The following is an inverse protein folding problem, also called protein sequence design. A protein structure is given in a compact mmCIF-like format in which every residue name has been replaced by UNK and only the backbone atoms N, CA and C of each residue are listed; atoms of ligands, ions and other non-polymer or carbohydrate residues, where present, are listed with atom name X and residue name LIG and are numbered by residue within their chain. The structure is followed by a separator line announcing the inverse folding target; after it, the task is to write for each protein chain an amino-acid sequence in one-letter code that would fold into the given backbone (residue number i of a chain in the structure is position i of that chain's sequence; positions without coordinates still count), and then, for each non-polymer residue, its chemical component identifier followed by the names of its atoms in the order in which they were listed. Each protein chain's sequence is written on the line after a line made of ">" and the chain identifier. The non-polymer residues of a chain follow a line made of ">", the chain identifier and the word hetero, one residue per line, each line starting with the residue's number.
data_IF_906305991979
#
_entry.id   IF_906305991979
#
_cell.length_a   1.000
_cell.length_b   1.000
_cell.length_c   1.000
_cell.angle_alpha   90.00
_cell.angle_beta   90.00
_cell.angle_gamma   90.00
#
_symmetry.space_group_name_H-M   'P 1'
#
loop_
_entity.id
_entity.type
_entity.pdbx_description
1 polymer ?
#
# COMPACT_ATOMS: atom_id res chain seq x y z
N UNK A 1 -9.58 12.98 37.32
CA UNK A 1 -9.83 12.92 35.93
C UNK A 1 -8.52 11.99 35.63
N UNK A 2 -8.78 10.36 35.66
CA UNK A 2 -7.78 9.35 35.75
C UNK A 2 -7.56 9.36 33.92
N UNK A 3 -5.82 9.43 33.88
CA UNK A 3 -5.42 9.27 32.68
C UNK A 3 -5.05 7.64 32.37
N UNK A 4 -5.80 7.08 31.21
CA UNK A 4 -5.83 5.64 31.00
C UNK A 4 -4.07 5.68 29.78
N UNK A 5 -3.17 5.33 30.40
CA UNK A 5 -2.20 4.84 30.11
C UNK A 5 -2.38 3.44 29.30
N UNK A 6 -2.92 3.36 27.93
CA UNK A 6 -2.50 2.19 27.21
C UNK A 6 -1.34 2.10 27.22
N UNK A 7 -0.67 0.92 28.37
CA UNK A 7 0.76 -0.24 27.79
C UNK A 7 0.72 -0.21 26.74
N UNK A 8 1.49 -0.32 25.63
CA UNK A 8 2.09 -1.02 24.26
C UNK A 8 2.07 -2.44 24.47
N UNK A 9 2.38 -3.26 25.71
CA UNK A 9 2.57 -4.51 26.01
C UNK A 9 0.74 -4.93 25.90
N UNK A 10 0.09 -3.97 26.43
CA UNK A 10 -1.70 -4.34 26.71
C UNK A 10 -2.30 -4.50 25.19
N UNK A 11 -1.49 -4.02 24.04
CA UNK A 11 -2.22 -3.63 23.12
C UNK A 11 -1.82 -4.85 21.94
N UNK A 12 -0.55 -5.20 21.93
CA UNK A 12 0.06 -6.56 21.55
C UNK A 12 -0.53 -7.98 22.03
N UNK A 13 -1.15 -8.02 23.05
CA UNK A 13 -1.39 -9.18 24.10
C UNK A 13 -3.52 -8.95 23.26
N UNK A 14 -3.78 -7.84 23.15
CA UNK A 14 -5.37 -7.72 22.59
C UNK A 14 -5.29 -8.03 21.11
N UNK A 15 -4.08 -7.65 20.00
CA UNK A 15 -3.87 -8.56 18.95
C UNK A 15 -3.40 -10.00 18.88
N UNK A 16 -2.69 -10.44 19.80
CA UNK A 16 -2.46 -11.86 19.71
C UNK A 16 -3.59 -12.43 19.91
N UNK A 17 -4.73 -12.19 21.10
CA UNK A 17 -5.87 -13.02 21.52
C UNK A 17 -6.68 -13.04 20.26
N UNK A 18 -6.98 -12.22 19.64
CA UNK A 18 -8.00 -11.66 18.77
C UNK A 18 -7.41 -12.42 17.40
N UNK A 19 -6.27 -12.84 17.37
CA UNK A 19 -5.84 -13.61 16.54
C UNK A 19 -6.27 -14.93 16.01
N UNK A 20 -5.60 -15.47 17.60
CA UNK A 20 -6.19 -16.89 18.17
C UNK A 20 -7.71 -17.60 18.24
N UNK A 21 -8.24 -15.94 18.32
CA UNK A 21 -10.13 -16.36 18.41
C UNK A 21 -10.38 -16.88 16.97
N UNK A 22 -9.90 -16.12 15.84
CA UNK A 22 -10.50 -16.43 14.61
C UNK A 22 -10.09 -17.53 13.97
N UNK A 23 -8.89 -18.88 14.41
CA UNK A 23 -8.99 -19.89 13.87
C UNK A 23 -10.01 -20.78 14.64
N UNK A 24 -10.74 -20.44 15.68
CA UNK A 24 -11.33 -22.04 16.34
C UNK A 24 -12.89 -21.83 15.71
N UNK A 25 -13.36 -20.91 14.80
CA UNK A 25 -15.01 -21.22 14.63
C UNK A 25 -14.55 -21.43 12.90
N UNK A 26 -13.47 -21.59 12.65
CA UNK A 26 -13.17 -21.79 10.83
C UNK A 26 -13.78 -23.69 10.77
N UNK A 27 -13.36 -24.10 11.95
CA UNK A 27 -13.03 -25.58 11.23
C UNK A 27 -14.62 -26.72 12.02
N UNK A 28 -15.79 -26.13 12.70
CA UNK A 28 -16.87 -26.73 12.48
C UNK A 28 -17.97 -26.47 11.83
N UNK A 29 -18.02 -25.85 10.99
CA UNK A 29 -19.00 -25.64 9.70
C UNK A 29 -18.43 -25.73 7.96
N UNK A 30 -17.74 -26.58 8.00
CA UNK A 30 -18.18 -27.37 6.76
C UNK A 30 -17.76 -28.42 6.27
N UNK A 31 -19.41 -28.88 5.98
CA UNK A 31 -20.22 -30.27 5.53
C UNK A 31 -21.33 -29.85 4.97
N UNK A 32 -21.16 -29.03 3.67
CA UNK A 32 -22.46 -28.83 3.04
C UNK A 32 -22.16 -27.91 1.85
N UNK A 33 -21.87 -28.42 0.57
CA UNK A 33 -22.18 -27.91 -1.19
C UNK A 33 -21.85 -26.11 -0.74
N UNK A 34 -20.93 -25.86 0.04
CA UNK A 34 -20.17 -24.70 -0.52
C UNK A 34 -19.55 -24.55 -2.02
N UNK A 35 -20.63 -24.26 -3.01
CA UNK A 35 -20.44 -23.80 -4.27
C UNK A 35 -18.99 -22.53 -3.92
N UNK A 36 -17.64 -23.00 -4.48
CA UNK A 36 -16.60 -22.02 -4.25
C UNK A 36 -16.86 -21.31 -4.30
N UNK A 37 -17.20 -20.40 -3.22
CA UNK A 37 -17.30 -19.03 -3.45
C UNK A 37 -16.10 -17.90 -3.84
N UNK A 38 -15.96 -17.98 -5.02
CA UNK A 38 -14.87 -17.68 -5.80
C UNK A 38 -14.30 -16.01 -5.10
N UNK A 39 -13.30 -16.36 -4.41
CA UNK A 39 -12.28 -15.45 -3.33
C UNK A 39 -12.08 -14.37 -4.63
N UNK A 40 -12.70 -12.87 -3.68
CA UNK A 40 -12.86 -11.53 -4.46
C UNK A 40 -11.35 -11.47 -4.98
N UNK A 41 -10.01 -11.52 -4.36
CA UNK A 41 -8.52 -11.69 -4.67
C UNK A 41 -8.28 -13.03 -5.09
N UNK A 42 -8.48 -13.02 -6.90
CA UNK A 42 -7.61 -14.21 -7.40
C UNK A 42 -6.34 -13.82 -7.37
N UNK A 43 -5.09 -14.43 -7.41
CA UNK A 43 -3.46 -14.29 -7.70
C UNK A 43 -3.63 -13.42 -9.25
N UNK A 44 -3.21 -12.33 -8.86
CA UNK A 44 -2.54 -11.31 -10.52
C UNK A 44 -1.47 -10.41 -10.21
N UNK A 45 -1.62 -10.46 -11.82
CA UNK A 45 0.22 -9.52 -11.87
C UNK A 45 -1.02 -7.98 -13.04
N UNK A 46 -0.06 -7.06 -12.54
CA UNK A 46 -0.24 -6.00 -12.85
C UNK A 46 0.44 -5.01 -13.15
N UNK A 47 0.48 -4.41 -14.59
CA UNK A 47 1.17 -3.57 -14.86
C UNK A 47 0.88 -2.23 -15.21
N UNK A 48 1.81 -0.86 -14.95
CA UNK A 48 0.95 0.27 -15.01
C UNK A 48 2.08 1.59 -15.25
N UNK A 49 1.85 2.60 -14.77
CA UNK A 49 2.14 4.05 -14.66
C UNK A 49 2.13 4.39 -13.70
N UNK A 50 3.73 5.07 -12.88
CA UNK A 50 2.79 6.20 -11.81
C UNK A 50 3.69 7.66 -12.43
N UNK A 51 2.83 8.22 -11.76
CA UNK A 51 3.52 10.04 -11.49
C UNK A 51 3.46 10.02 -9.97
N UNK A 52 5.19 10.34 -9.57
CA UNK A 52 5.48 10.55 -8.23
C UNK A 52 5.47 11.84 -8.62
N UNK A 53 5.14 12.81 -7.05
CA UNK A 53 5.58 14.22 -6.79
C UNK A 53 6.24 14.15 -5.20
N UNK A 54 7.76 13.98 -5.46
CA UNK A 54 8.81 14.14 -4.66
C UNK A 54 8.93 14.94 -4.06
N UNK A 55 8.71 15.58 -2.90
CA UNK A 55 8.97 17.15 -2.38
C UNK A 55 9.78 17.09 -0.73
N UNK A 56 10.36 17.68 -0.44
CA UNK A 56 11.34 18.11 0.60
C UNK A 56 10.03 19.04 1.38
N UNK A 57 10.04 19.01 2.67
CA UNK A 57 8.66 19.61 3.67
C UNK A 57 9.33 19.88 4.83
N UNK A 58 10.60 19.66 5.19
CA UNK A 58 11.78 19.99 5.98
C UNK A 58 12.10 21.84 6.21
N UNK A 59 11.99 21.93 7.20
CA UNK A 59 12.76 23.33 7.60
C UNK A 59 14.01 23.47 8.16
N UNK A 60 15.15 22.55 7.40
CA UNK A 60 16.44 22.81 7.54
C UNK A 60 17.15 24.12 5.99
N UNK A 61 17.45 25.28 7.02
CA UNK A 61 17.76 26.16 5.80
C UNK A 61 18.88 25.70 4.98
N UNK A 62 19.82 25.02 5.52
CA UNK A 62 20.54 24.05 4.47
C UNK A 62 20.61 23.43 3.36
N UNK A 63 19.32 22.77 3.74
CA UNK A 63 18.58 22.32 2.29
C UNK A 63 17.70 22.70 1.47
N UNK A 64 17.17 23.65 1.75
CA UNK A 64 16.11 25.03 1.15
C UNK A 64 16.78 25.33 -0.13
N UNK A 65 16.06 25.56 -1.09
CA UNK A 65 16.27 25.97 -2.19
C UNK A 65 16.83 24.88 -3.58
N UNK A 66 18.10 25.35 -3.84
CA UNK A 66 18.34 24.77 -4.94
C UNK A 66 19.16 23.14 -4.49
N UNK A 67 19.02 23.02 -2.96
CA UNK A 67 20.13 21.90 -2.49
C UNK A 67 18.59 20.75 -2.18
N UNK A 68 17.05 20.91 -2.20
CA UNK A 68 16.59 20.22 -1.72
C UNK A 68 15.97 19.04 -3.06
N UNK A 69 16.24 18.16 -2.32
CA UNK A 69 15.65 16.93 -3.37
C UNK A 69 13.93 16.62 -4.03
N UNK A 70 13.76 17.98 -5.15
CA UNK A 70 12.50 17.48 -5.42
C UNK A 70 12.27 17.19 -6.99
N UNK A 71 11.33 16.03 -6.89
CA UNK A 71 11.10 15.77 -8.28
C UNK A 71 9.79 15.10 -8.90
N UNK A 72 9.40 14.93 -9.88
CA UNK A 72 8.02 14.72 -10.37
C UNK A 72 8.44 13.41 -12.01
N UNK A 73 8.95 12.58 -11.31
CA UNK A 73 9.23 11.48 -12.14
C UNK A 73 7.90 10.27 -13.07
N UNK A 74 7.47 10.09 -13.79
CA UNK A 74 6.62 8.96 -14.14
C UNK A 74 7.17 7.93 -14.65
N UNK A 75 7.03 6.84 -13.58
CA UNK A 75 7.62 5.57 -13.51
C UNK A 75 6.96 4.48 -14.04
N UNK A 76 7.46 2.99 -14.30
CA UNK A 76 6.50 2.15 -14.89
C UNK A 76 6.48 1.53 -12.91
N UNK A 77 5.04 0.98 -13.14
CA UNK A 77 4.80 0.34 -12.07
C UNK A 77 4.47 -1.31 -12.05
N UNK A 78 4.76 -2.20 -11.35
CA UNK A 78 4.45 -3.56 -11.26
C UNK A 78 3.99 -4.41 -9.82
N UNK A 79 2.78 -5.02 -9.96
CA UNK A 79 2.49 -5.19 -8.92
C UNK A 79 2.01 -6.77 -9.12
N UNK A 80 2.35 -7.59 -8.03
CA UNK A 80 2.09 -8.88 -7.73
C UNK A 80 1.19 -8.80 -6.76
N UNK A 81 0.03 -9.58 -6.95
CA UNK A 81 -0.99 -9.69 -5.67
C UNK A 81 -1.31 -11.07 -5.58
N UNK A 82 -1.33 -11.46 -4.58
CA UNK A 82 -2.40 -13.00 -3.92
C UNK A 82 -3.25 -12.88 -2.63
N UNK A 83 -3.48 -13.86 -2.32
CA UNK A 83 -4.45 -13.32 -1.49
C UNK A 83 -3.10 -13.70 -0.01
N UNK A 84 -3.56 -12.27 1.13
CA UNK A 84 -2.41 -11.99 2.05
C UNK A 84 -1.29 -11.31 1.56
N UNK A 85 -0.83 -11.23 0.46
CA UNK A 85 0.31 -10.70 -0.09
C UNK A 85 -0.14 -9.58 -1.67
N UNK A 86 1.03 -8.68 -1.12
CA UNK A 86 1.41 -7.60 -2.61
C UNK A 86 2.37 -7.08 -2.00
N UNK A 87 3.14 -7.59 -3.47
CA UNK A 87 4.69 -7.01 -3.98
C UNK A 87 4.36 -6.04 -4.99
N UNK A 88 5.40 -4.54 -4.80
CA UNK A 88 5.11 -3.66 -5.49
C UNK A 88 6.78 -3.17 -5.78
N UNK A 89 6.47 -3.06 -7.04
CA UNK A 89 7.71 -2.09 -7.28
C UNK A 89 7.25 -1.01 -8.08
N UNK A 90 7.78 -0.09 -7.96
CA UNK A 90 7.79 1.28 -8.96
C UNK A 90 9.13 1.64 -9.33
N UNK A 91 9.45 2.01 -10.30
CA UNK A 91 10.94 2.46 -10.87
C UNK A 91 11.02 2.74 -12.13
N UNK A 92 12.63 3.35 -12.20
CA UNK A 92 13.37 3.65 -13.84
C UNK A 92 13.46 4.66 -13.55
N UNK A 93 13.97 4.64 -14.90
CA UNK A 93 14.55 6.11 -15.41
C UNK A 93 12.71 6.85 -15.84
N UNK A 94 12.99 8.27 -15.59
CA UNK A 94 11.57 8.83 -16.21
C UNK A 94 11.28 8.70 -17.51
N UNK A 95 9.73 7.97 -17.76
CA UNK A 95 9.66 7.19 -18.77
C UNK A 95 9.26 8.82 -19.62
N UNK A 96 8.50 9.49 -19.22
CA UNK A 96 8.05 11.38 -19.22
C UNK A 96 8.96 12.39 -18.30
N UNK A 97 9.38 13.39 -18.64
CA UNK A 97 10.25 13.83 -17.42
C UNK A 97 11.64 14.53 -17.87
N UNK A 98 12.21 14.63 -16.64
CA UNK A 98 13.58 14.69 -16.83
C UNK A 98 14.22 13.52 -16.45
N UNK A 99 15.28 13.25 -17.39
CA UNK A 99 15.93 12.28 -17.74
C UNK A 99 16.94 11.89 -16.68
N UNK A 100 17.12 13.08 -15.50
CA UNK A 100 18.29 12.72 -14.65
C UNK A 100 17.67 12.61 -13.66
N UNK A 101 16.07 12.09 -13.35
CA UNK A 101 15.27 11.92 -11.75
C UNK A 101 15.27 9.91 -12.26
N UNK A 102 16.01 9.55 -11.32
CA UNK A 102 15.49 8.28 -10.86
C UNK A 102 14.60 8.04 -9.06
N UNK A 103 13.32 7.09 -9.55
CA UNK A 103 13.31 7.11 -7.98
C UNK A 103 12.60 5.37 -8.03
N UNK A 104 13.11 4.57 -6.83
CA UNK A 104 12.64 2.99 -7.02
C UNK A 104 12.41 2.93 -6.11
N UNK A 105 10.99 2.44 -5.45
CA UNK A 105 10.03 2.16 -4.20
C UNK A 105 9.74 0.58 -5.03
N UNK A 106 10.38 -0.28 -3.88
CA UNK A 106 9.94 -2.00 -3.68
C UNK A 106 9.47 -2.00 -2.15
N UNK A 107 8.05 -2.65 -2.36
CA UNK A 107 7.45 -3.40 -1.11
C UNK A 107 6.81 -4.33 -1.16
N UNK A 108 6.89 -5.04 0.07
CA UNK A 108 5.78 -6.37 0.25
C UNK A 108 4.97 -5.67 1.55
N UNK A 109 3.67 -6.04 1.06
CA UNK A 109 2.69 -6.19 1.62
C UNK A 109 1.98 -7.16 2.10
N UNK A 110 1.53 -7.82 3.61
CA UNK A 110 1.29 -8.72 4.07
C UNK A 110 -0.09 -8.23 4.83
N UNK A 111 -1.25 -9.27 4.73
CA UNK A 111 -2.17 -8.65 5.09
C UNK A 111 -3.24 -9.60 5.62
N UNK A 112 -4.38 -9.42 6.46
CA UNK A 112 -5.88 -10.41 6.64
C UNK A 112 -7.03 -9.43 6.50
N UNK A 113 -8.28 -9.99 6.05
CA UNK A 113 -9.22 -9.26 6.16
C UNK A 113 -10.40 -9.94 7.37
N UNK A 114 -11.64 -8.77 7.61
CA UNK A 114 -12.52 -9.12 8.48
C UNK A 114 -13.33 -8.88 7.55
N UNK A 115 -14.65 -9.39 7.53
CA UNK A 115 -15.88 -9.06 6.86
C UNK A 115 -16.85 -8.33 7.68
N UNK A 116 -17.07 -7.41 7.65
CA UNK A 116 -18.40 -6.74 8.69
C UNK A 116 -19.78 -6.91 8.03
N UNK A 117 -19.62 -6.90 7.16
CA UNK A 117 -21.20 -7.21 5.80
C UNK A 117 -20.82 -7.83 4.56
N UNK A 118 -21.61 -9.42 4.45
CA UNK A 118 -21.25 -10.32 3.66
C UNK A 118 -22.21 -10.71 2.90
N UNK A 119 -22.89 -9.71 1.43
CA UNK A 119 -24.38 -9.64 0.87
C UNK A 119 -24.12 -10.24 -0.52
N UNK A 120 -25.12 -10.98 -1.19
CA UNK A 120 -24.60 -11.54 -2.87
C UNK A 120 -23.62 -10.18 -3.36
N UNK A 121 -24.19 -9.23 -3.70
CA UNK A 121 -23.74 -7.90 -4.23
C UNK A 121 -23.12 -6.70 -3.61
N UNK A 122 -22.65 -6.80 -1.73
CA UNK A 122 -22.23 -5.67 -1.65
C UNK A 122 -21.38 -6.62 -0.32
N UNK A 123 -20.38 -6.00 -0.38
CA UNK A 123 -19.42 -6.03 0.61
C UNK A 123 -18.71 -5.18 1.30
N UNK A 124 -18.62 -5.10 3.21
CA UNK A 124 -17.53 -4.41 3.84
C UNK A 124 -16.87 -4.80 4.33
N UNK A 125 -15.54 -4.90 4.26
CA UNK A 125 -14.08 -5.31 4.37
C UNK A 125 -13.69 -4.72 5.28
N UNK A 126 -12.74 -4.74 6.66
CA UNK A 126 -11.63 -4.14 7.46
C UNK A 126 -10.58 -4.86 6.83
N UNK A 127 -9.75 -3.93 6.28
CA UNK A 127 -8.07 -4.91 5.86
C UNK A 127 -7.32 -4.44 6.84
N UNK A 128 -6.49 -5.30 7.71
CA UNK A 128 -5.28 -5.44 8.76
C UNK A 128 -4.02 -6.03 7.96
N UNK A 129 -2.93 -4.36 7.63
CA UNK A 129 -1.69 -5.00 6.75
C UNK A 129 -0.64 -3.89 7.21
N UNK A 130 0.78 -5.17 7.23
CA UNK A 130 1.75 -4.57 7.40
C UNK A 130 2.90 -4.41 6.31
N UNK A 131 2.98 -3.34 6.01
CA UNK A 131 4.36 -3.05 4.82
C UNK A 131 5.90 -3.39 5.45
N UNK A 132 6.67 -3.11 4.63
CA UNK A 132 8.32 -3.03 4.28
C UNK A 132 8.17 -2.67 2.81
N UNK A 133 8.67 -1.56 3.14
CA UNK A 133 8.87 -0.96 2.21
C UNK A 133 10.38 -0.28 1.68
N UNK A 134 11.03 -0.41 0.55
CA UNK A 134 12.62 0.56 0.12
C UNK A 134 11.94 1.50 -0.93
N UNK A 135 12.49 2.71 -0.36
CA UNK A 135 12.17 4.08 -0.97
C UNK A 135 13.79 4.46 -1.62
N UNK A 136 14.06 4.63 -2.48
CA UNK A 136 15.51 5.12 -3.28
C UNK A 136 14.97 6.63 -4.18
N UNK A 137 15.53 7.52 -4.40
CA UNK A 137 15.07 8.69 -4.87
C UNK A 137 16.64 9.35 -5.10
N UNK A 138 17.17 9.85 -6.16
CA UNK A 138 18.48 10.72 -6.79
C UNK A 138 18.02 11.69 -7.77
N UNK A 139 18.82 12.49 -7.63
CA UNK A 139 18.66 13.45 -8.86
C UNK A 139 20.23 13.84 -9.73
N UNK A 140 20.40 13.91 -10.91
CA UNK A 140 21.76 14.13 -11.10
C UNK A 140 22.30 15.84 -10.85
N UNK A 141 23.24 16.12 -9.98
CA UNK A 141 23.86 17.00 -10.12
C UNK A 141 23.73 17.21 -8.56
N UNK A 142 22.89 16.46 -7.63
CA UNK A 142 22.56 16.74 -6.51
C UNK A 142 23.52 15.60 -5.77
N UNK A 143 24.15 16.20 -4.84
CA UNK A 143 24.99 15.54 -3.51
C UNK A 143 24.35 14.43 -2.67
N UNK A 144 23.20 15.16 -2.29
CA UNK A 144 22.13 14.65 -1.66
C UNK A 144 21.45 13.34 -2.51
N UNK A 145 21.25 11.85 -1.75
CA UNK A 145 20.28 11.11 -2.10
C UNK A 145 19.65 10.63 -0.57
N UNK A 146 18.15 10.32 -1.50
CA UNK A 146 17.03 9.76 -0.45
C UNK A 146 16.84 8.48 -0.32
N UNK A 147 17.41 7.26 0.79
CA UNK A 147 17.23 6.24 0.56
C UNK A 147 16.64 5.89 2.19
N UNK A 148 15.49 5.24 1.98
CA UNK A 148 14.68 5.04 3.34
C UNK A 148 13.91 3.90 3.32
N UNK A 149 14.17 2.96 4.48
CA UNK A 149 13.64 1.65 4.38
C UNK A 149 12.30 1.86 5.37
N UNK A 150 10.99 2.06 5.16
CA UNK A 150 9.84 2.14 6.11
C UNK A 150 9.17 0.93 6.53
N UNK A 151 8.66 0.49 8.00
CA UNK A 151 7.79 -0.36 8.04
C UNK A 151 6.75 0.17 8.63
N UNK A 152 5.90 -0.47 8.00
CA UNK A 152 3.93 0.17 8.56
C UNK A 152 3.36 -0.58 9.06
N UNK A 153 2.17 -0.61 9.70
CA UNK A 153 1.08 -0.78 9.95
C UNK A 153 0.07 -0.39 9.22
N UNK A 154 -0.84 -0.75 8.81
CA UNK A 154 -2.83 -0.45 8.65
C UNK A 154 -3.70 -0.57 8.37
N UNK A 155 -4.49 0.24 8.35
CA UNK A 155 -5.92 -0.40 8.30
C UNK A 155 -6.90 0.94 7.67
N UNK A 156 -8.15 0.43 7.31
CA UNK A 156 -9.16 1.11 6.77
C UNK A 156 -10.25 0.07 6.80
N UNK A 157 -11.15 0.81 5.46
CA UNK A 157 -12.07 -0.13 4.89
C UNK A 157 -12.12 -0.60 3.37
N UNK A 158 -12.76 -1.49 2.98
CA UNK A 158 -12.42 -1.88 1.64
C UNK A 158 -14.53 -1.86 1.41
N UNK A 159 -14.73 -1.26 0.15
CA UNK A 159 -16.26 -1.48 -0.10
C UNK A 159 -16.62 -2.20 -1.30
N UNK A 160 -16.78 -3.40 -1.26
CA UNK A 160 -16.96 -4.01 -3.01
C UNK A 160 -18.23 -4.08 -3.14
N UNK A 161 -18.40 -4.05 -4.75
CA UNK A 161 -19.85 -4.08 -5.32
C UNK A 161 -19.86 -4.73 -6.10
N UNK A 162 -20.83 -5.72 -7.15
CA UNK A 162 -21.28 -6.80 -7.63
C UNK A 162 -22.56 -6.71 -8.05
N UNK A 163 -22.31 -5.57 -9.12
CA UNK A 163 -23.72 -5.15 -9.62
C UNK A 163 -23.95 -6.00 -10.99
N UNK A 164 -23.20 -6.68 -11.60
CA UNK A 164 -23.29 -8.08 -12.18
C UNK A 164 -22.51 -9.30 -11.77
N UNK A 165 -23.00 -10.34 -12.20
CA UNK A 165 -21.77 -11.20 -11.95
C UNK A 165 -20.43 -11.34 -13.30
N UNK A 166 -20.18 -10.25 -14.06
CA UNK A 166 -19.54 -10.32 -15.10
C UNK A 166 -18.39 -8.79 -14.63
N UNK A 167 -18.86 -7.94 -13.65
CA UNK A 167 -18.00 -7.36 -13.57
C UNK A 167 -18.14 -6.38 -11.47
N UNK A 168 -17.16 -6.44 -10.97
CA UNK A 168 -16.98 -5.76 -10.17
C UNK A 168 -16.42 -4.52 -9.80
N UNK A 169 -16.82 -3.58 -8.75
CA UNK A 169 -15.96 -2.40 -8.28
C UNK A 169 -15.31 -2.75 -7.00
N UNK A 170 -14.15 -2.09 -6.83
CA UNK A 170 -13.57 -2.39 -5.09
C UNK A 170 -13.07 -0.82 -4.99
N UNK A 171 -13.69 -0.27 -3.40
CA UNK A 171 -12.93 1.28 -3.42
C UNK A 171 -12.74 0.70 -2.13
N UNK A 172 -11.37 1.59 -1.95
CA UNK A 172 -10.27 0.84 -0.28
C UNK A 172 -9.86 2.16 -0.20
N UNK A 173 -9.77 2.38 1.39
CA UNK A 173 -9.33 3.77 1.66
C UNK A 173 -8.28 3.09 3.18
N UNK A 174 -7.20 3.37 3.24
CA UNK A 174 -6.32 2.92 4.51
C UNK A 174 -5.60 4.10 4.84
N UNK A 175 -4.93 4.15 5.84
CA UNK A 175 -4.69 4.95 6.84
C UNK A 175 -3.05 3.95 7.62
N UNK A 176 -1.83 4.36 7.54
CA UNK A 176 -0.90 3.68 7.72
C UNK A 176 -0.32 4.65 8.69
N UNK A 177 0.67 3.79 9.80
CA UNK A 177 1.41 4.47 10.81
C UNK A 177 2.86 3.41 10.58
N UNK A 178 4.02 4.03 10.73
CA UNK A 178 4.89 3.47 10.88
C UNK A 178 6.53 4.11 11.51
N UNK A 179 7.34 3.24 11.08
CA UNK A 179 8.71 4.00 11.20
C UNK A 179 9.75 3.50 9.70
N UNK A 180 10.09 4.81 9.40
CA UNK A 180 11.60 4.39 8.79
C UNK A 180 12.97 5.00 9.27
N UNK A 181 13.49 4.39 8.37
CA UNK A 181 14.90 4.31 8.48
C UNK A 181 16.01 4.63 7.50
N UNK A 182 16.92 5.77 7.42
CA UNK A 182 17.59 5.83 6.60
C UNK A 182 18.94 5.18 7.07
N UNK A 183 20.15 4.15 5.95
CA UNK A 183 21.23 3.56 5.80
C UNK A 183 21.12 2.70 7.10
N UNK A 184 20.22 2.01 7.52
CA UNK A 184 20.76 0.67 8.52
C UNK A 184 20.14 0.74 10.02
N UNK A 185 20.10 2.22 10.63
CA UNK A 185 19.50 2.51 11.44
C UNK A 185 18.05 2.37 11.87
N UNK A 186 17.60 1.13 13.27
CA UNK A 186 16.27 0.71 13.39
C UNK A 186 15.29 1.88 13.79
N UNK A 187 15.51 3.04 13.96
CA UNK A 187 14.66 3.83 14.77
C UNK A 187 14.92 5.68 14.11
N UNK A 188 14.88 5.83 13.23
CA UNK A 188 15.25 7.40 12.15
C UNK A 188 14.26 7.80 12.15
N UNK A 189 12.85 7.67 12.06
CA UNK A 189 12.06 8.71 12.00
C UNK A 189 10.92 7.81 11.69
N UNK A 190 9.36 8.63 11.81
CA UNK A 190 8.58 8.25 11.74
C UNK A 190 7.79 8.13 10.25
N UNK A 191 6.91 7.14 9.99
CA UNK A 191 5.86 7.30 8.45
C UNK A 191 4.60 7.48 9.06
N UNK A 192 3.81 8.35 7.93
CA UNK A 192 2.67 8.11 7.92
C UNK A 192 2.06 7.89 6.43
N UNK A 193 1.40 7.21 6.10
CA UNK A 193 0.60 6.73 5.05
C UNK A 193 -0.80 6.71 4.27
N UNK A 194 -1.16 7.24 3.51
CA UNK A 194 -2.83 7.51 3.35
C UNK A 194 -3.15 6.73 2.08
N UNK A 195 -3.32 5.49 1.67
CA UNK A 195 -3.58 4.88 -0.02
C UNK A 195 -5.02 4.72 0.02
N UNK A 196 -5.68 5.53 -1.18
CA UNK A 196 -7.46 4.82 -1.84
C UNK A 196 -6.28 4.17 -3.14
N UNK A 197 -7.36 3.50 -3.28
CA UNK A 197 -8.05 2.44 -4.24
C UNK A 197 -8.96 2.30 -4.74
N UNK A 198 -8.89 2.50 -5.92
CA UNK A 198 -10.16 1.86 -6.95
C UNK A 198 -9.98 0.96 -7.70
N UNK A 199 -10.64 -0.12 -7.86
CA UNK A 199 -10.50 -1.15 -8.78
C UNK A 199 -11.46 -1.51 -9.64
N UNK A 200 -11.61 -1.70 -10.86
CA UNK A 200 -12.93 -2.02 -11.57
C UNK A 200 -12.19 -3.67 -12.27
N UNK A 201 -12.91 -4.61 -11.49
CA UNK A 201 -12.60 -6.22 -12.07
C UNK A 201 -13.74 -6.07 -13.22
N UNK A 202 -13.38 -6.95 -14.06
CA UNK A 202 -14.37 -7.81 -15.11
C UNK A 202 -13.78 -9.13 -15.52
N UNK A 203 -15.00 -10.48 -14.72
CA UNK A 203 -15.16 -11.64 -14.76
C UNK A 203 -14.19 -12.09 -16.06
N UNK A 204 -14.00 -12.58 -16.78
CA UNK A 204 -13.82 -13.24 -17.89
C UNK A 204 -13.55 -12.73 -19.16
N UNK A 205 -12.79 -11.61 -19.02
CA UNK A 205 -13.00 -10.51 -19.94
C UNK A 205 -12.38 -10.97 -21.39
N UNK A 206 -10.61 -12.05 -20.83
CA UNK A 206 -9.70 -12.22 -21.80
C UNK A 206 -9.73 -13.62 -21.35
N UNK A 207 -10.23 -14.56 -22.64
CA UNK A 207 -10.06 -15.75 -22.51
C UNK A 207 -10.07 -16.56 -21.44
N UNK A 208 -11.08 -16.16 -20.65
CA UNK A 208 -11.38 -16.94 -19.67
C UNK A 208 -10.90 -15.88 -17.87
N UNK A 209 -10.05 -15.23 -18.15
CA UNK A 209 -9.51 -14.92 -17.12
C UNK A 209 -9.99 -13.15 -16.65
N UNK A 210 -9.65 -12.94 -15.44
CA UNK A 210 -10.38 -11.54 -14.93
C UNK A 210 -9.37 -10.48 -15.35
N UNK A 211 -10.03 -9.24 -16.17
CA UNK A 211 -9.26 -7.88 -15.67
C UNK A 211 -9.12 -7.09 -14.82
N UNK A 212 -8.40 -6.30 -14.51
CA UNK A 212 -8.17 -5.37 -13.12
C UNK A 212 -8.03 -4.24 -14.33
N UNK A 213 -8.35 -2.97 -13.65
CA UNK A 213 -7.94 -1.97 -13.88
C UNK A 213 -8.20 -0.91 -12.73
N UNK A 214 -6.61 -0.65 -12.14
CA UNK A 214 -7.21 0.34 -11.01
C UNK A 214 -6.41 1.64 -11.36
N UNK A 215 -7.28 2.63 -10.37
CA UNK A 215 -6.44 3.58 -10.10
C UNK A 215 -6.30 3.69 -8.83
N UNK A 216 -4.68 4.13 -8.01
CA UNK A 216 -4.50 3.88 -6.71
C UNK A 216 -3.42 5.33 -6.78
N UNK A 217 -4.05 6.12 -5.13
CA UNK A 217 -3.12 7.41 -4.63
C UNK A 217 -2.43 7.08 -3.55
N UNK A 218 -1.43 6.99 -3.10
CA UNK A 218 -0.57 6.98 -1.75
C UNK A 218 -0.06 8.62 -1.47
N UNK A 219 -0.37 9.05 -0.49
CA UNK A 219 0.63 10.04 -0.22
C UNK A 219 0.86 9.25 1.12
N UNK A 220 2.81 10.12 1.32
CA UNK A 220 3.15 9.19 2.38
C UNK A 220 4.17 10.45 2.68
N UNK A 221 4.17 10.48 3.67
CA UNK A 221 4.60 11.51 4.38
C UNK A 221 6.23 10.81 5.48
N UNK A 222 7.63 11.47 5.74
CA UNK A 222 8.81 11.10 6.32
C UNK A 222 9.05 11.67 7.33
N UNK A 223 9.21 11.63 8.51
CA UNK A 223 9.70 12.40 9.12
C UNK A 223 10.84 11.82 10.02
N UNK A 224 12.20 12.87 9.70
CA UNK A 224 13.42 11.93 9.59
C UNK A 224 14.22 13.10 10.59
N UNK A 225 14.55 12.74 11.78
CA UNK A 225 15.50 13.56 12.43
C UNK A 225 14.67 14.93 12.93
N UNK A 226 13.70 14.76 13.43
CA UNK A 226 12.67 16.33 13.83
C UNK A 226 12.19 17.12 13.01
N UNK A 227 12.18 17.21 11.83
CA UNK A 227 11.82 18.18 10.83
C UNK A 227 13.00 18.59 9.91
N UNK A 228 14.50 18.12 10.23
CA UNK A 228 14.92 18.87 9.29
C UNK A 228 15.24 18.03 7.81
N UNK A 229 15.17 16.91 7.90
CA UNK A 229 14.94 16.00 6.53
C UNK A 229 13.69 15.36 6.70
N UNK A 230 12.61 16.18 6.16
CA UNK A 230 11.11 15.88 6.11
C UNK A 230 10.97 15.57 4.52
N UNK A 231 10.43 14.53 3.79
CA UNK A 231 10.03 14.53 3.06
C UNK A 231 8.24 14.22 2.82
N UNK A 232 7.89 14.63 1.63
CA UNK A 232 6.55 13.50 1.54
C UNK A 232 6.73 13.43 -0.01
N UNK A 233 5.85 12.03 -0.60
CA UNK A 233 5.81 11.36 -1.95
C UNK A 233 4.35 11.04 -1.79
N UNK A 234 3.92 11.86 -3.10
CA UNK A 234 2.35 11.74 -3.21
C UNK A 234 2.55 10.44 -4.71
N UNK A 235 2.28 9.64 -4.95
CA UNK A 235 1.90 8.46 -5.99
C UNK A 235 0.72 8.60 -6.71
N UNK A 236 0.34 8.94 -7.51
CA UNK A 236 -0.46 8.18 -8.40
C UNK A 236 -0.40 7.07 -9.49
N UNK A 237 -0.93 6.21 -9.13
CA UNK A 237 -0.77 4.71 -9.82
C UNK A 237 -2.05 4.19 -10.53
N UNK A 238 -1.78 4.36 -12.21
CA UNK A 238 -2.81 3.46 -13.01
C UNK A 238 -2.04 2.14 -13.38
N UNK A 239 -3.13 1.20 -13.61
CA UNK A 239 -2.70 -0.13 -13.71
C UNK A 239 -3.48 -1.00 -13.89
N UNK A 240 -3.31 -2.01 -15.44
CA UNK A 240 -3.92 -3.15 -15.82
C UNK A 240 -3.48 -3.99 -15.20
N UNK A 241 -4.25 -5.33 -15.08
CA UNK A 241 -3.95 -6.21 -14.52
C UNK A 241 -4.86 -7.67 -15.18
N UNK A 242 -3.88 -8.83 -14.39
CA UNK A 242 -4.96 -9.84 -15.08
C UNK A 242 -4.60 -10.97 -14.08
N UNK A 243 -5.47 -11.99 -14.20
CA UNK A 243 -6.08 -13.12 -13.36
C UNK A 243 -4.55 -14.26 -13.56
N UNK A 244 -4.32 -14.60 -12.70
CA UNK A 244 -2.95 -15.95 -12.97
C UNK A 244 -3.97 -17.31 -12.17
N UNK A 245 -4.01 -17.47 -13.37
CA UNK A 245 -4.61 -18.71 -12.71
C UNK A 245 -3.37 -20.14 -13.16
#
# INVERSE_FOLDING_TARGET
>A
MTKFRLNFRSLILIVLVYSSSGHLNAQMFSVENQEKERRMFNSSVHIGYSDVDFEYIGDSPAIRGDQSLEMNPSLLHVQYNTTGVRLHLIGGNTIIGNENESLVRLGVELGTQSYLLRKKRLEFIIPFRVETAITAATKEGYSQRFYQTAFSGGFGGIIAMKPTDFFSIYTEATKWYGFSNSAGNFFGGNTEQFKTKTTLYFNRLLNGRGVYFSYETLQQDFNIDGLDFDYRSIVSLFSIGVDIQ
#
